data_IF_456819077977
#
_entry.id   IF_456819077977
#
_cell.length_a   1.000
_cell.length_b   1.000
_cell.length_c   1.000
_cell.angle_alpha   90.00
_cell.angle_beta   90.00
_cell.angle_gamma   90.00
#
_symmetry.space_group_name_H-M   'P 1'
#
loop_
_entity.id
_entity.type
_entity.pdbx_description
1 polymer ?
#
# COMPACT_ATOMS: atom_id res chain seq x y z
N UNK A 1 -59.99 -47.16 32.07
CA UNK A 1 -58.84 -46.92 31.10
C UNK A 1 -58.85 -46.89 29.21
N UNK A 2 -59.14 -46.19 29.21
CA UNK A 2 -59.56 -45.46 27.50
C UNK A 2 -57.93 -44.54 27.55
N UNK A 3 -57.01 -45.14 25.94
CA UNK A 3 -55.90 -45.52 25.73
C UNK A 3 -55.64 -44.70 24.36
N UNK A 4 -55.20 -43.28 24.59
CA UNK A 4 -54.60 -42.24 23.30
C UNK A 4 -54.61 -43.05 22.60
N UNK A 5 -55.56 -41.96 21.46
CA UNK A 5 -54.96 -42.09 20.32
C UNK A 5 -54.73 -41.20 19.71
N UNK A 6 -53.94 -40.45 19.65
CA UNK A 6 -53.19 -38.88 19.51
C UNK A 6 -52.06 -39.01 18.63
N UNK A 7 -52.31 -38.37 17.37
CA UNK A 7 -51.18 -37.26 16.80
C UNK A 7 -50.16 -37.82 16.03
N UNK A 8 -50.59 -39.02 15.06
CA UNK A 8 -50.28 -39.29 13.27
C UNK A 8 -50.26 -38.12 12.77
N UNK A 9 -51.20 -37.24 12.41
CA UNK A 9 -51.46 -36.06 11.75
C UNK A 9 -50.53 -34.68 12.48
N UNK A 10 -50.51 -34.47 13.79
CA UNK A 10 -49.84 -33.56 14.39
C UNK A 10 -48.04 -33.64 13.45
N UNK A 11 -47.84 -34.80 13.91
CA UNK A 11 -46.08 -35.14 13.26
C UNK A 11 -45.95 -34.80 11.75
N UNK A 12 -46.76 -34.85 11.04
CA UNK A 12 -46.71 -34.63 9.26
C UNK A 12 -47.04 -33.30 9.11
N UNK A 13 -47.60 -32.64 9.82
CA UNK A 13 -47.85 -31.01 9.47
C UNK A 13 -46.75 -30.39 9.94
N UNK A 14 -46.05 -30.89 10.87
CA UNK A 14 -44.76 -30.37 11.53
C UNK A 14 -43.33 -30.35 11.03
N UNK A 15 -43.53 -31.58 10.21
CA UNK A 15 -42.11 -31.55 9.47
C UNK A 15 -42.40 -30.98 8.09
N UNK A 16 -43.47 -30.98 7.20
CA UNK A 16 -43.92 -30.09 6.21
C UNK A 16 -43.51 -28.58 6.45
N UNK A 17 -44.03 -28.09 7.24
CA UNK A 17 -43.56 -26.74 7.90
C UNK A 17 -42.19 -26.28 8.36
N UNK A 18 -41.44 -27.68 8.96
CA UNK A 18 -39.77 -26.98 9.48
C UNK A 18 -39.40 -27.30 7.57
N UNK A 19 -39.42 -28.08 6.79
CA UNK A 19 -38.82 -28.04 5.34
C UNK A 19 -39.07 -26.82 4.43
N UNK A 20 -40.43 -26.28 4.73
CA UNK A 20 -40.93 -25.16 3.99
C UNK A 20 -40.17 -24.00 4.96
N UNK A 21 -39.99 -23.97 6.01
CA UNK A 21 -39.23 -22.73 6.65
C UNK A 21 -38.32 -22.82 6.20
N UNK A 22 -37.02 -23.51 6.57
CA UNK A 22 -35.17 -24.22 5.50
C UNK A 22 -35.41 -24.30 4.42
N UNK A 23 -36.58 -23.87 3.51
CA UNK A 23 -36.37 -24.08 2.13
C UNK A 23 -36.93 -21.99 1.97
N UNK A 24 -37.18 -21.63 2.61
CA UNK A 24 -37.49 -20.05 3.08
C UNK A 24 -35.98 -19.23 2.87
N UNK A 25 -35.50 -20.01 4.44
CA UNK A 25 -34.35 -19.92 4.48
C UNK A 25 -33.11 -20.28 3.63
N UNK A 26 -33.23 -21.33 3.34
CA UNK A 26 -32.20 -21.11 2.06
C UNK A 26 -32.28 -20.43 0.59
N UNK A 27 -33.60 -19.99 0.21
CA UNK A 27 -34.09 -19.01 -0.61
C UNK A 27 -33.65 -17.62 -0.02
N UNK A 28 -33.74 -16.79 0.89
CA UNK A 28 -33.35 -15.78 1.81
C UNK A 28 -31.68 -15.79 1.94
N UNK A 29 -31.14 -16.93 2.06
CA UNK A 29 -29.89 -17.08 2.03
C UNK A 29 -29.06 -17.14 1.20
N UNK A 30 -29.79 -18.31 -0.21
CA UNK A 30 -28.98 -17.95 -1.42
C UNK A 30 -29.21 -16.82 -2.34
N UNK A 31 -30.78 -16.02 -2.14
CA UNK A 31 -30.54 -14.54 -2.47
C UNK A 31 -29.87 -13.62 -2.30
N UNK A 32 -29.33 -13.94 -1.11
CA UNK A 32 -28.44 -13.16 -0.24
C UNK A 32 -27.15 -13.44 -1.28
N UNK A 33 -26.25 -14.43 -1.08
CA UNK A 33 -25.59 -14.80 -1.73
C UNK A 33 -25.30 -14.83 -3.25
N UNK A 34 -26.29 -14.61 -3.81
CA UNK A 34 -27.08 -14.30 -5.43
C UNK A 34 -26.87 -12.45 -5.14
N UNK A 35 -26.70 -11.78 -4.99
CA UNK A 35 -26.95 -10.22 -4.78
C UNK A 35 -25.56 -9.68 -3.99
N UNK A 36 -24.89 -11.58 -3.14
CA UNK A 36 -23.51 -10.80 -3.73
C UNK A 36 -22.37 -11.39 -4.61
N UNK A 37 -23.01 -11.79 -5.77
CA UNK A 37 -22.41 -12.66 -7.08
C UNK A 37 -22.82 -11.49 -8.08
N UNK A 38 -23.86 -11.02 -7.93
CA UNK A 38 -24.60 -10.06 -8.99
C UNK A 38 -23.70 -8.18 -8.50
N UNK A 39 -22.42 -8.50 -9.27
CA UNK A 39 -21.60 -7.45 -9.53
C UNK A 39 -22.58 -6.97 -10.81
N UNK A 40 -24.13 -6.39 -11.32
CA UNK A 40 -24.35 -5.80 -12.36
C UNK A 40 -23.12 -5.08 -13.64
N UNK A 41 -22.80 -5.82 -14.54
CA UNK A 41 -22.01 -5.89 -15.49
C UNK A 41 -22.11 -4.19 -15.95
N UNK A 42 -21.09 -3.03 -15.56
CA UNK A 42 -20.46 -2.26 -16.15
C UNK A 42 -19.59 -2.52 -17.35
N UNK A 43 -19.98 -3.21 -18.33
CA UNK A 43 -18.75 -3.67 -19.62
C UNK A 43 -17.95 -2.35 -19.82
N UNK A 44 -18.12 -1.28 -19.93
CA UNK A 44 -17.34 -0.03 -20.45
C UNK A 44 -17.13 0.81 -19.07
N UNK A 45 -17.06 0.74 -18.05
CA UNK A 45 -16.23 1.56 -16.93
C UNK A 45 -15.62 0.66 -15.88
N UNK A 46 -15.46 -0.96 -15.88
CA UNK A 46 -14.27 -1.45 -15.47
C UNK A 46 -13.07 -1.31 -16.26
N UNK A 47 -13.19 -1.42 -18.01
CA UNK A 47 -11.98 -1.35 -18.79
C UNK A 47 -11.21 -0.17 -18.80
N UNK A 48 -12.17 0.82 -18.66
CA UNK A 48 -11.53 2.31 -18.34
C UNK A 48 -10.60 2.65 -17.01
N UNK A 49 -10.94 1.84 -16.02
CA UNK A 49 -10.34 1.78 -15.12
C UNK A 49 -9.15 1.26 -15.00
N UNK A 50 -8.88 -0.12 -15.37
CA UNK A 50 -7.91 -1.08 -15.67
C UNK A 50 -7.01 -0.33 -16.90
N UNK A 51 -7.76 0.15 -17.80
CA UNK A 51 -6.65 1.23 -18.47
C UNK A 51 -6.03 2.23 -18.09
N UNK A 52 -6.88 2.99 -16.86
CA UNK A 52 -6.08 4.04 -16.60
C UNK A 52 -5.34 4.35 -15.23
N UNK A 53 -5.55 2.76 -14.44
CA UNK A 53 -4.60 2.61 -13.35
C UNK A 53 -3.62 1.48 -13.87
N UNK A 54 -3.61 0.93 -15.13
CA UNK A 54 -2.17 0.08 -15.33
C UNK A 54 -1.57 0.88 -16.53
N UNK A 55 -1.42 2.20 -16.09
CA UNK A 55 -0.78 2.88 -16.89
C UNK A 55 1.00 3.19 -16.56
N UNK A 56 1.71 4.38 -17.32
CA UNK A 56 3.34 4.26 -16.86
C UNK A 56 3.18 5.29 -16.00
N UNK A 57 1.77 5.74 -15.33
CA UNK A 57 2.02 6.35 -13.81
C UNK A 57 0.88 5.64 -12.91
N UNK A 58 0.56 4.48 -13.01
CA UNK A 58 0.08 3.99 -12.68
C UNK A 58 -1.57 4.61 -12.46
N UNK A 59 -1.89 5.37 -13.07
CA UNK A 59 -2.63 6.03 -13.24
C UNK A 59 -2.76 7.64 -12.35
N UNK A 60 -1.52 7.80 -11.49
CA UNK A 60 -1.75 9.25 -10.79
C UNK A 60 -1.01 10.28 -12.00
N UNK A 61 -0.85 11.57 -11.42
CA UNK A 61 -0.73 12.36 -12.25
C UNK A 61 1.23 12.62 -12.78
N UNK A 62 2.03 12.28 -11.40
CA UNK A 62 3.51 11.68 -11.59
C UNK A 62 3.33 10.98 -10.92
N UNK A 63 4.96 10.29 -10.70
CA UNK A 63 5.59 9.47 -9.71
C UNK A 63 6.98 10.25 -9.30
N UNK A 64 6.80 10.63 -8.57
CA UNK A 64 7.98 11.29 -7.72
C UNK A 64 9.11 10.38 -7.41
N UNK A 65 10.25 9.68 -7.46
CA UNK A 65 11.38 9.29 -6.69
C UNK A 65 12.26 10.25 -5.87
N UNK A 66 12.12 10.16 -4.60
CA UNK A 66 12.72 11.08 -3.50
C UNK A 66 14.56 10.51 -3.75
N UNK A 67 15.76 11.01 -4.00
CA UNK A 67 16.77 10.11 -4.29
C UNK A 67 17.89 11.02 -4.48
N UNK A 68 18.66 11.51 -3.21
CA UNK A 68 20.05 12.23 -3.56
C UNK A 68 20.78 12.09 -4.26
N UNK A 69 21.44 12.95 -5.11
CA UNK A 69 22.53 12.87 -6.12
C UNK A 69 23.22 12.16 -6.05
N UNK A 70 23.64 11.00 -7.08
CA UNK A 70 24.77 10.31 -6.91
C UNK A 70 24.67 8.73 -5.62
N UNK A 71 23.26 8.74 -5.30
CA UNK A 71 22.86 7.86 -4.38
C UNK A 71 22.74 6.31 -5.19
N UNK A 72 23.82 4.90 -4.42
CA UNK A 72 23.61 3.65 -4.72
C UNK A 72 22.64 3.20 -5.44
N UNK A 73 21.78 3.72 -4.83
CA UNK A 73 20.02 3.11 -5.17
C UNK A 73 19.66 3.08 -6.28
N UNK A 74 19.59 4.82 -6.48
CA UNK A 74 18.97 5.38 -7.98
C UNK A 74 19.35 4.08 -9.59
N UNK A 75 20.19 3.53 -9.52
CA UNK A 75 20.79 2.24 -10.67
C UNK A 75 19.27 1.59 -10.55
N UNK A 76 18.84 0.94 -9.50
CA UNK A 76 18.12 -0.38 -9.18
C UNK A 76 17.19 -0.12 -9.37
N UNK A 77 16.26 1.14 -8.89
CA UNK A 77 14.80 1.78 -8.79
C UNK A 77 14.95 2.38 -10.29
N UNK A 78 15.53 2.21 -11.17
CA UNK A 78 15.80 2.69 -12.68
C UNK A 78 15.19 1.78 -13.54
N UNK A 79 16.37 0.47 -13.56
CA UNK A 79 16.25 -0.59 -14.10
C UNK A 79 15.05 -1.24 -13.93
N UNK A 80 14.41 -1.55 -12.32
CA UNK A 80 13.04 -1.88 -12.08
C UNK A 80 11.65 -1.30 -12.85
N UNK A 81 12.09 0.30 -12.88
CA UNK A 81 10.75 0.93 -13.71
C UNK A 81 11.15 1.22 -15.58
N UNK A 82 12.23 0.88 -16.01
CA UNK A 82 12.44 0.15 -17.09
C UNK A 82 11.86 -1.03 -17.93
N UNK A 83 11.83 -2.09 -16.58
CA UNK A 83 11.28 -3.29 -16.64
C UNK A 83 9.80 -3.06 -16.97
N UNK A 84 9.09 -2.84 -15.49
CA UNK A 84 7.71 -2.64 -15.55
C UNK A 84 7.24 -1.31 -16.14
N UNK A 85 8.12 -1.02 -17.33
CA UNK A 85 7.53 0.42 -17.99
C UNK A 85 6.86 1.58 -17.09
N UNK A 86 7.34 1.87 -16.00
CA UNK A 86 7.10 2.94 -14.67
C UNK A 86 7.54 4.58 -15.37
N UNK A 87 7.16 5.69 -15.47
CA UNK A 87 8.02 6.68 -15.57
C UNK A 87 7.91 7.33 -14.43
N UNK A 88 9.41 7.71 -14.12
CA UNK A 88 9.61 8.25 -13.15
C UNK A 88 10.32 9.72 -13.01
N UNK A 89 9.73 10.85 -12.09
CA UNK A 89 10.49 11.96 -11.88
C UNK A 89 11.61 12.07 -10.92
N UNK A 90 12.58 12.11 -11.22
CA UNK A 90 13.66 12.05 -10.08
C UNK A 90 14.14 13.47 -9.61
N UNK A 91 13.06 14.49 -8.84
CA UNK A 91 13.74 15.91 -8.86
C UNK A 91 15.24 15.82 -8.19
N UNK A 92 16.27 17.07 -9.19
CA UNK A 92 17.47 17.14 -8.32
C UNK A 92 17.61 17.69 -6.87
N UNK A 93 17.86 17.26 -5.90
CA UNK A 93 17.68 17.85 -4.89
C UNK A 93 19.01 19.00 -4.31
N UNK A 94 18.50 20.04 -3.96
CA UNK A 94 19.59 20.80 -3.82
C UNK A 94 20.60 20.51 -2.58
N UNK A 95 21.42 21.38 -2.84
CA UNK A 95 23.16 21.48 -1.89
C UNK A 95 22.26 21.94 -0.59
N UNK A 96 21.62 21.67 0.47
CA UNK A 96 21.24 22.20 1.56
C UNK A 96 22.25 22.17 2.30
N UNK A 97 22.52 23.66 2.76
CA UNK A 97 23.63 24.65 3.02
C UNK A 97 23.21 24.55 5.23
N UNK A 98 24.25 25.07 5.36
CA UNK A 98 23.91 25.08 7.00
C UNK A 98 22.41 25.92 7.61
N UNK A 99 22.34 27.31 6.48
CA UNK A 99 21.50 28.35 6.92
C UNK A 99 20.04 27.47 6.42
N UNK A 100 19.77 26.13 5.68
CA UNK A 100 18.25 25.76 5.43
C UNK A 100 17.73 24.90 6.53
N UNK A 101 19.43 24.39 6.85
CA UNK A 101 19.91 23.37 8.41
C UNK A 101 18.80 24.33 9.91
N UNK A 102 19.52 25.50 9.77
CA UNK A 102 19.37 26.12 10.95
C UNK A 102 17.89 26.66 10.64
N UNK A 103 17.33 27.20 9.83
CA UNK A 103 16.24 27.98 9.26
C UNK A 103 14.88 26.96 9.32
N UNK A 104 14.84 25.28 9.33
CA UNK A 104 13.98 24.48 9.61
C UNK A 104 14.14 23.74 10.84
N UNK A 105 15.21 23.78 11.51
CA UNK A 105 15.52 23.60 13.10
C UNK A 105 14.87 23.89 14.06
N UNK A 106 14.39 23.66 15.37
CA UNK A 106 14.16 24.85 16.42
C UNK A 106 15.18 25.45 16.74
N UNK A 107 15.11 26.80 17.43
CA UNK A 107 16.02 27.88 17.80
C UNK A 107 16.62 27.05 19.06
N UNK A 108 16.25 26.26 19.97
CA UNK A 108 16.56 25.38 21.37
C UNK A 108 15.87 24.26 20.99
N UNK A 109 16.88 23.59 21.82
CA UNK A 109 15.97 22.26 22.25
C UNK A 109 15.76 21.14 20.74
N UNK A 110 16.78 21.73 19.80
CA UNK A 110 16.53 20.59 18.65
C UNK A 110 16.55 18.95 18.82
N UNK A 111 16.10 18.51 18.54
CA UNK A 111 16.15 17.37 18.81
C UNK A 111 15.97 15.85 16.94
N UNK A 112 15.81 16.59 16.03
CA UNK A 112 16.05 16.38 14.82
C UNK A 112 17.55 15.77 14.98
N UNK A 113 17.63 14.97 13.79
CA UNK A 113 19.26 14.32 13.62
C UNK A 113 19.59 14.93 12.34
N UNK A 114 20.87 15.34 11.94
CA UNK A 114 20.86 16.02 10.67
C UNK A 114 20.78 14.65 9.06
N UNK A 115 20.73 13.09 9.25
CA UNK A 115 20.30 12.48 8.18
C UNK A 115 18.64 12.64 8.40
N UNK A 116 18.08 12.77 9.05
CA UNK A 116 16.57 12.42 9.37
C UNK A 116 15.95 14.15 9.14
N UNK A 117 16.56 15.17 8.84
CA UNK A 117 16.11 16.43 8.64
C UNK A 117 16.83 16.25 6.77
N UNK A 118 17.89 16.66 6.58
CA UNK A 118 18.24 15.90 5.45
C UNK A 118 17.09 15.08 4.13
N UNK A 119 16.64 14.01 4.66
CA UNK A 119 15.44 13.61 4.35
C UNK A 119 14.17 14.52 4.03
N UNK A 120 14.04 14.32 5.14
CA UNK A 120 12.12 15.78 5.32
C UNK A 120 12.71 16.85 4.27
N UNK A 121 13.64 17.51 4.26
CA UNK A 121 13.80 18.48 3.39
C UNK A 121 13.84 18.44 1.65
N UNK A 122 14.13 17.21 1.76
CA UNK A 122 14.06 15.93 0.08
C UNK A 122 12.81 15.40 0.04
N UNK A 123 11.99 15.06 1.02
CA UNK A 123 10.69 15.09 0.45
C UNK A 123 9.69 16.54 0.52
N UNK A 124 9.76 17.43 1.33
CA UNK A 124 9.43 18.87 1.15
C UNK A 124 9.63 19.48 -0.56
N UNK A 125 11.16 19.34 -0.99
CA UNK A 125 11.38 19.66 -2.13
C UNK A 125 10.50 19.27 -3.38
N UNK A 126 10.02 17.57 -2.93
CA UNK A 126 9.32 16.49 -3.67
C UNK A 126 8.09 17.35 -4.15
N UNK A 127 7.46 17.45 -2.88
CA UNK A 127 5.96 18.33 -2.45
C UNK A 127 5.88 19.51 -3.49
N UNK A 128 7.08 20.30 -3.16
CA UNK A 128 7.25 21.71 -3.92
C UNK A 128 7.07 21.70 -5.54
N UNK A 129 7.85 20.24 -6.02
CA UNK A 129 7.87 20.26 -6.87
C UNK A 129 6.38 19.49 -8.32
N UNK A 130 5.46 18.98 -7.00
CA UNK A 130 4.28 18.43 -7.59
C UNK A 130 3.26 19.63 -7.45
N UNK A 131 3.64 20.30 -6.09
CA UNK A 131 2.82 21.51 -6.84
C UNK A 131 2.96 22.19 -7.77
N UNK A 132 4.38 22.47 -8.33
CA UNK A 132 4.39 24.00 -9.06
C UNK A 132 4.16 22.51 -10.39
N UNK A 133 4.10 21.51 -10.52
CA UNK A 133 3.49 20.73 -11.88
C UNK A 133 2.28 21.08 -12.66
N UNK A 134 1.37 21.76 -11.71
CA UNK A 134 -0.10 21.40 -12.25
C UNK A 134 -0.84 20.53 -12.03
N UNK A 135 -0.01 19.24 -11.99
CA UNK A 135 -0.75 17.79 -11.88
C UNK A 135 -1.50 17.79 -10.51
N UNK A 136 -2.87 16.96 -10.23
CA UNK A 136 -3.65 17.07 -9.66
C UNK A 136 -3.33 15.57 -8.04
N UNK A 137 -2.74 14.55 -8.63
CA UNK A 137 -2.30 13.56 -8.05
C UNK A 137 -0.79 13.18 -8.30
N UNK A 138 0.23 13.10 -7.35
CA UNK A 138 1.31 12.21 -7.34
C UNK A 138 1.28 11.32 -6.42
N UNK A 139 2.44 10.00 -6.58
CA UNK A 139 2.80 8.76 -5.94
C UNK A 139 4.49 9.14 -5.97
N UNK A 140 4.63 9.14 -4.61
CA UNK A 140 6.09 9.45 -3.94
C UNK A 140 6.73 8.36 -3.56
N UNK A 141 7.90 7.95 -3.86
CA UNK A 141 8.72 7.11 -4.06
C UNK A 141 10.10 6.88 -3.09
N UNK A 142 10.54 6.05 -2.20
CA UNK A 142 11.80 6.08 -1.32
C UNK A 142 12.64 5.78 -2.37
N UNK A 143 13.99 5.83 -2.44
CA UNK A 143 15.14 5.37 -4.12
C UNK A 143 15.17 3.97 -3.44
N UNK A 144 14.95 3.42 -2.18
CA UNK A 144 14.95 2.16 -1.49
C UNK A 144 14.44 1.13 -1.80
N UNK A 145 12.91 1.62 -2.50
CA UNK A 145 11.80 0.54 -2.78
C UNK A 145 11.72 -0.45 -3.40
N UNK A 146 11.55 -1.62 -3.40
CA UNK A 146 11.57 -2.87 -4.75
C UNK A 146 9.48 -2.62 -4.71
N UNK A 147 9.15 -3.33 -5.74
CA UNK A 147 7.57 -3.67 -5.85
C UNK A 147 7.73 -4.76 -6.66
N UNK A 148 6.86 -5.39 -6.68
CA UNK A 148 6.58 -6.60 -7.73
C UNK A 148 6.16 -6.58 -9.03
N UNK A 149 6.80 -7.46 -9.68
CA UNK A 149 6.75 -7.27 -11.48
C UNK A 149 5.20 -7.15 -12.39
N UNK A 150 4.26 -7.29 -11.00
CA UNK A 150 2.31 -7.34 -11.95
C UNK A 150 2.19 -6.09 -11.04
N UNK A 151 2.64 -5.01 -10.38
CA UNK A 151 2.60 -3.50 -10.07
C UNK A 151 1.49 -3.53 -11.10
N UNK A 152 1.92 -2.69 -12.42
CA UNK A 152 1.27 -2.18 -13.13
C UNK A 152 -0.07 -2.59 -13.83
N UNK A 153 0.57 -3.91 -14.25
CA UNK A 153 -0.73 -5.02 -14.81
C UNK A 153 -1.71 -5.45 -14.17
N UNK A 154 -1.63 -5.96 -12.71
CA UNK A 154 -2.65 -6.35 -11.93
C UNK A 154 -2.53 -5.46 -10.61
N UNK A 155 -1.67 -5.28 -9.90
CA UNK A 155 -1.46 -4.78 -8.51
C UNK A 155 -2.39 -3.65 -8.50
N UNK A 156 -2.09 -2.43 -9.37
CA UNK A 156 -2.49 -0.65 -9.24
C UNK A 156 -4.08 -0.83 -9.49
N UNK A 157 -4.62 -1.87 -10.86
CA UNK A 157 -6.29 -1.92 -11.10
C UNK A 157 -7.21 -2.16 -10.11
N UNK A 158 -6.50 -3.49 -9.14
CA UNK A 158 -7.46 -4.04 -8.29
C UNK A 158 -7.04 -3.10 -7.34
N UNK A 159 -6.26 -1.88 -6.40
CA UNK A 159 -6.29 -1.22 -5.78
C UNK A 159 -7.00 -0.32 -6.02
N UNK A 160 -7.12 0.60 -7.50
CA UNK A 160 -7.37 1.46 -7.67
C UNK A 160 -8.74 1.28 -7.34
N UNK A 161 -9.51 0.22 -7.83
CA UNK A 161 -11.00 -0.06 -8.14
C UNK A 161 -11.75 0.20 -6.67
N UNK A 162 -10.82 -0.85 -5.54
CA UNK A 162 -11.29 -0.82 -4.05
C UNK A 162 -10.77 0.32 -3.32
N UNK A 163 -10.23 0.77 -3.60
CA UNK A 163 -10.12 3.03 -3.40
C UNK A 163 -11.33 3.40 -3.66
N UNK A 164 -11.84 2.93 -5.04
CA UNK A 164 -12.97 4.04 -5.45
C UNK A 164 -14.32 3.15 -4.44
N UNK A 165 -14.58 1.99 -4.57
CA UNK A 165 -14.98 1.14 -3.71
C UNK A 165 -15.40 1.83 -2.38
N UNK A 166 -14.74 2.25 -2.12
CA UNK A 166 -14.21 2.55 -0.08
C UNK A 166 -14.85 3.76 0.13
N UNK A 167 -14.38 4.58 -0.67
CA UNK A 167 -14.66 6.07 -1.11
C UNK A 167 -16.11 6.66 -1.56
N UNK A 168 -16.98 5.97 -1.81
CA UNK A 168 -18.11 5.05 -2.25
C UNK A 168 -18.94 6.33 -3.07
N UNK A 169 -19.82 7.35 -2.84
CA UNK A 169 -20.73 7.55 -3.97
C UNK A 169 -19.94 9.19 -4.47
N UNK A 170 -19.42 9.29 -3.80
CA UNK A 170 -18.25 10.84 -4.53
C UNK A 170 -17.63 10.39 -5.62
N UNK A 171 -17.23 8.93 -5.83
CA UNK A 171 -16.37 8.65 -6.86
C UNK A 171 -17.51 8.01 -8.04
N UNK A 172 -18.67 7.89 -7.41
CA UNK A 172 -19.04 7.10 -8.72
C UNK A 172 -20.00 8.36 -9.51
N UNK A 173 -19.56 9.35 -9.88
CA UNK A 173 -19.91 10.51 -10.72
C UNK A 173 -18.79 11.13 -11.07
N UNK A 174 -17.63 10.56 -11.26
CA UNK A 174 -16.46 11.13 -11.53
C UNK A 174 -15.93 10.48 -12.71
N UNK A 175 -15.56 10.37 -14.09
CA UNK A 175 -14.81 9.86 -14.97
C UNK A 175 -13.63 9.34 -14.22
N UNK A 176 -13.65 7.49 -14.10
CA UNK A 176 -12.90 7.07 -13.37
C UNK A 176 -11.13 6.79 -14.30
N UNK A 177 -11.61 7.08 -15.36
CA UNK A 177 -10.44 7.13 -16.84
C UNK A 177 -9.57 8.45 -15.99
N UNK A 178 -9.93 9.13 -15.87
CA UNK A 178 -9.01 10.30 -15.12
C UNK A 178 -8.73 10.88 -13.90
N UNK A 179 -9.76 9.95 -12.47
CA UNK A 179 -8.91 9.61 -11.12
C UNK A 179 -9.75 7.80 -11.21
N UNK A 180 -8.44 7.16 -11.40
CA UNK A 180 -8.59 5.73 -11.40
C UNK A 180 -9.10 5.64 -9.53
N UNK A 181 -8.07 6.34 -8.91
CA UNK A 181 -8.06 6.30 -7.46
C UNK A 181 -9.07 6.99 -6.77
N UNK A 182 -10.64 7.80 -7.46
CA UNK A 182 -11.55 8.35 -6.92
C UNK A 182 -10.93 9.58 -6.77
N UNK A 183 -12.40 10.70 -6.56
CA UNK A 183 -11.85 12.33 -6.53
C UNK A 183 -10.83 13.03 -5.55
N UNK A 184 -9.38 13.30 -5.88
CA UNK A 184 -8.64 13.89 -5.18
C UNK A 184 -9.39 14.58 -4.17
N UNK A 185 -10.45 14.76 -4.15
CA UNK A 185 -11.63 15.87 -3.10
C UNK A 185 -11.68 14.85 -2.26
N UNK A 186 -12.03 14.01 -2.09
CA UNK A 186 -12.05 12.94 -0.97
C UNK A 186 -11.03 12.41 -0.46
N UNK A 187 -10.35 12.07 -0.52
CA UNK A 187 -8.83 11.54 -0.02
C UNK A 187 -7.45 12.43 -0.14
N UNK A 188 -6.96 12.92 1.00
CA UNK A 188 -5.53 13.52 1.26
C UNK A 188 -4.13 12.58 1.00
N UNK A 189 -4.36 11.53 1.56
CA UNK A 189 -3.04 10.47 0.96
C UNK A 189 -3.71 9.34 0.84
N UNK A 190 -2.47 8.44 -0.03
CA UNK A 190 -3.21 7.01 -0.13
C UNK A 190 -1.54 6.37 0.68
N UNK A 191 -1.21 5.65 1.27
CA UNK A 191 -0.29 4.55 2.12
C UNK A 191 -0.06 3.56 1.22
N UNK A 192 1.28 3.64 -0.04
CA UNK A 192 0.99 2.52 -0.69
C UNK A 192 2.25 1.45 -0.63
N UNK A 193 2.79 1.85 0.27
CA UNK A 193 4.30 1.77 0.80
C UNK A 193 4.43 2.18 2.46
N UNK A 194 5.08 1.09 3.32
CA UNK A 194 5.06 1.05 4.51
C UNK A 194 5.29 -0.07 5.15
N UNK A 195 5.93 0.66 6.53
CA UNK A 195 6.54 -0.55 7.62
C UNK A 195 5.01 -1.41 8.10
N UNK A 196 4.07 -0.57 8.15
CA UNK A 196 2.56 -0.93 8.80
C UNK A 196 1.97 -0.13 8.95
N UNK A 197 0.61 -0.03 9.27
CA UNK A 197 -0.63 0.43 10.03
C UNK A 197 -1.21 -0.42 10.55
N UNK A 198 -1.29 -0.01 12.00
CA UNK A 198 -1.54 -0.68 12.81
C UNK A 198 -2.94 -0.05 13.56
N UNK A 199 -4.00 -1.00 14.48
CA UNK A 199 -4.88 -1.08 15.07
C UNK A 199 -4.23 -0.32 16.49
N UNK A 200 -3.15 -0.11 16.92
CA UNK A 200 -1.84 -0.01 18.04
C UNK A 200 -0.61 1.21 17.93
N UNK A 201 -0.54 1.58 19.18
CA UNK A 201 0.75 2.54 18.73
C UNK A 201 1.94 1.27 18.52
N UNK A 202 3.20 1.75 18.47
CA UNK A 202 4.54 1.18 18.62
C UNK A 202 4.87 0.73 19.50
N UNK A 203 4.58 0.93 21.09
CA UNK A 203 4.75 0.77 22.38
C UNK A 203 4.15 -0.64 22.83
N UNK A 204 3.16 -1.02 21.84
CA UNK A 204 2.71 -2.61 22.01
C UNK A 204 3.47 -3.45 20.73
N UNK A 205 3.85 -4.56 21.83
CA UNK A 205 4.48 -5.66 21.26
C UNK A 205 3.42 -5.80 20.01
N UNK A 206 4.48 -6.52 19.22
CA UNK A 206 3.85 -7.24 17.92
C UNK A 206 3.20 -8.76 18.07
N UNK A 207 2.53 -8.85 19.37
CA UNK A 207 1.87 -10.02 19.62
C UNK A 207 0.53 -10.91 19.16
N UNK A 208 0.75 -12.12 19.25
CA UNK A 208 -0.89 -12.22 18.75
C UNK A 208 -2.22 -12.03 19.16
N UNK A 209 -3.32 -11.56 19.26
CA UNK A 209 -4.61 -11.06 19.54
C UNK A 209 -4.56 -9.36 20.18
N UNK A 210 -3.74 -9.11 19.87
CA UNK A 210 -3.68 -6.94 20.43
C UNK A 210 -4.58 -6.52 19.14
N UNK A 211 -5.53 -7.13 17.97
CA UNK A 211 -6.17 -6.57 17.13
C UNK A 211 -6.99 -7.72 16.61
N UNK A 212 -8.12 -7.40 16.49
CA UNK A 212 -8.91 -8.70 16.53
C UNK A 212 -10.15 -8.35 15.04
N UNK A 213 -11.01 -8.74 14.64
CA UNK A 213 -12.08 -8.94 13.38
C UNK A 213 -12.64 -7.12 13.83
N UNK A 214 -13.02 -7.62 14.93
CA UNK A 214 -14.05 -5.90 15.35
C UNK A 214 -13.64 -4.93 15.54
N UNK A 215 -12.50 -4.67 15.46
CA UNK A 215 -11.28 -3.54 15.33
C UNK A 215 -11.26 -3.08 13.25
N UNK A 216 -11.73 -3.89 12.83
CA UNK A 216 -11.38 -3.92 10.94
C UNK A 216 -13.05 -3.18 11.07
N UNK A 217 -14.08 -3.93 11.31
CA UNK A 217 -15.52 -3.66 11.11
C UNK A 217 -15.88 -2.45 11.80
N UNK A 218 -15.03 -1.65 12.67
CA UNK A 218 -15.12 -0.19 13.07
C UNK A 218 -14.69 0.96 12.16
N UNK A 219 -13.84 0.78 11.70
CA UNK A 219 -12.87 1.21 10.56
C UNK A 219 -13.32 1.11 9.36
N UNK A 220 -13.88 2.11 8.34
CA UNK A 220 -13.83 2.05 6.87
C UNK A 220 -13.08 1.40 6.09
N UNK A 221 -13.55 -0.04 5.31
CA UNK A 221 -12.47 -0.56 4.47
C UNK A 221 -13.19 -1.51 3.54
N UNK A 222 -12.53 -1.71 2.74
CA UNK A 222 -13.14 -2.97 1.96
C UNK A 222 -11.54 -3.99 1.47
N UNK A 223 -11.71 -5.57 1.11
CA UNK A 223 -11.22 -6.43 0.91
C UNK A 223 -11.17 -6.82 -0.50
N UNK A 224 -10.35 -7.43 -1.05
CA UNK A 224 -10.24 -8.04 -2.22
C UNK A 224 -9.41 -8.84 -2.66
N UNK A 225 -9.91 -9.57 -2.93
CA UNK A 225 -8.92 -10.97 -3.85
C UNK A 225 -7.63 -10.34 -4.73
N UNK A 226 -6.28 -10.55 -4.32
CA UNK A 226 -5.14 -10.07 -5.29
C UNK A 226 -4.03 -11.39 -5.43
N UNK A 227 -4.56 -12.19 -6.41
CA UNK A 227 -3.10 -13.32 -6.51
C UNK A 227 -1.95 -12.92 -6.52
N UNK A 228 -1.53 -11.85 -6.99
CA UNK A 228 -0.34 -11.53 -7.24
C UNK A 228 0.79 -11.60 -5.88
N UNK A 229 0.16 -11.45 -4.65
CA UNK A 229 0.62 -11.57 -3.29
C UNK A 229 1.38 -12.84 -2.94
N UNK A 230 1.77 -12.35 -1.95
CA UNK A 230 2.76 -13.92 -1.74
C UNK A 230 1.80 -14.21 -0.66
N UNK A 231 1.66 -15.89 -0.47
CA UNK A 231 1.60 -16.51 0.12
C UNK A 231 1.50 -16.28 1.60
N UNK A 232 0.56 -16.35 2.76
CA UNK A 232 0.84 -15.95 3.68
C UNK A 232 2.04 -15.89 4.70
N UNK A 233 2.53 -17.26 4.50
CA UNK A 233 3.75 -17.82 5.19
C UNK A 233 5.51 -17.01 4.65
N UNK A 234 4.82 -15.76 3.85
CA UNK A 234 5.63 -15.48 3.03
C UNK A 234 5.59 -13.81 3.13
N UNK A 235 4.44 -13.85 3.65
CA UNK A 235 4.23 -12.34 4.17
C UNK A 235 5.03 -11.92 5.59
N UNK A 236 5.46 -10.48 5.29
CA UNK A 236 6.49 -10.19 6.55
C UNK A 236 5.58 -10.15 7.78
N UNK A 237 6.64 -11.05 9.09
CA UNK A 237 6.15 -11.21 10.11
C UNK A 237 4.88 -10.36 10.84
N UNK A 238 5.12 -9.58 10.90
CA UNK A 238 3.99 -8.83 11.76
C UNK A 238 2.90 -8.18 10.91
N UNK A 239 3.36 -7.98 9.15
CA UNK A 239 1.70 -8.18 7.87
C UNK A 239 1.05 -9.62 8.31
N UNK A 240 2.22 -10.89 8.83
CA UNK A 240 1.03 -11.80 8.61
C UNK A 240 0.44 -12.21 9.84
N UNK A 241 0.53 -11.48 11.06
CA UNK A 241 0.26 -11.97 12.16
C UNK A 241 -1.12 -10.79 12.02
N UNK A 242 -1.31 -9.49 11.55
CA UNK A 242 -2.03 -8.27 11.23
C UNK A 242 -3.02 -8.71 10.88
N UNK A 243 -3.07 -9.36 9.42
CA UNK A 243 -4.08 -10.16 8.38
C UNK A 243 -4.40 -11.14 9.06
N UNK A 244 -3.69 -11.57 9.75
CA UNK A 244 -4.42 -13.46 10.67
C UNK A 244 -5.27 -12.84 11.37
N UNK A 245 -4.80 -11.86 12.20
CA UNK A 245 -5.58 -10.90 13.59
C UNK A 245 -6.95 -10.32 13.31
N UNK A 246 -6.78 -9.88 11.97
CA UNK A 246 -8.04 -8.99 11.27
C UNK A 246 -9.11 -9.92 10.80
N UNK A 247 -9.05 -11.27 10.48
CA UNK A 247 -9.56 -12.61 10.15
C UNK A 247 -9.92 -12.41 8.35
N UNK A 248 -8.50 -12.16 7.87
CA UNK A 248 -8.29 -11.71 6.32
C UNK A 248 -7.79 -12.92 5.78
N UNK A 249 -8.54 -13.23 4.97
CA UNK A 249 -7.82 -14.61 4.12
C UNK A 249 -6.92 -14.15 2.85
N UNK A 250 -5.90 -15.25 2.67
CA UNK A 250 -4.85 -15.34 1.92
C UNK A 250 -5.08 -14.75 0.36
N UNK A 251 -4.08 -14.49 0.11
CA UNK A 251 -4.44 -13.36 -1.18
C UNK A 251 -5.26 -12.67 -1.19
N UNK A 252 -5.66 -11.68 -0.40
CA UNK A 252 -6.54 -10.98 0.22
C UNK A 252 -5.75 -9.80 0.35
N UNK A 253 -6.30 -8.60 0.37
CA UNK A 253 -5.66 -7.32 0.13
C UNK A 253 -6.95 -6.34 1.14
N UNK A 254 -6.72 -5.48 1.50
CA UNK A 254 -7.62 -4.52 2.57
C UNK A 254 -7.14 -2.91 1.97
N UNK A 255 -8.06 -2.50 1.76
CA UNK A 255 -7.69 -0.78 1.78
C UNK A 255 -8.44 -0.39 2.97
N UNK A 256 -8.20 0.36 3.97
CA UNK A 256 -8.97 0.95 4.84
C UNK A 256 -8.02 1.97 5.23
N UNK A 257 -9.27 3.03 6.03
CA UNK A 257 -8.80 4.28 6.64
C UNK A 257 -7.66 4.26 7.44
N UNK A 258 -6.95 4.68 7.18
CA UNK A 258 -5.78 4.36 7.88
C UNK A 258 -5.60 4.89 9.35
N UNK A 259 -4.65 4.13 10.21
CA UNK A 259 -4.52 3.90 12.18
C UNK A 259 -3.74 4.70 12.68
N UNK A 260 -2.82 3.99 12.57
CA UNK A 260 -0.97 4.29 12.73
C UNK A 260 -0.38 3.79 11.49
N UNK A 261 -0.35 4.55 10.53
CA UNK A 261 0.76 3.97 9.39
C UNK A 261 2.09 4.71 9.85
N UNK A 262 3.31 3.89 9.20
CA UNK A 262 4.55 4.30 9.38
C UNK A 262 5.39 4.31 8.33
N UNK A 263 6.44 5.14 8.37
CA UNK A 263 7.43 4.84 6.86
C UNK A 263 6.81 5.29 5.95
N UNK A 264 7.74 5.61 5.36
CA UNK A 264 7.19 6.24 3.87
C UNK A 264 7.77 5.83 2.34
N UNK A 265 7.86 4.56 2.42
CA UNK A 265 8.26 3.69 1.15
C UNK A 265 7.63 4.25 -0.23
N UNK A 266 6.28 4.01 0.11
CA UNK A 266 5.19 4.94 -0.80
C UNK A 266 4.12 5.64 -0.30
N UNK A 267 4.07 6.72 -0.85
CA UNK A 267 2.60 7.02 -0.89
C UNK A 267 2.06 8.58 -1.79
N UNK A 268 1.01 8.40 -1.96
CA UNK A 268 0.31 9.44 -2.79
C UNK A 268 -0.44 10.09 -2.27
N UNK A 269 -0.83 11.15 -2.75
CA UNK A 269 -0.95 12.69 -2.21
C UNK A 269 -2.35 13.01 -3.19
N UNK A 270 -2.90 13.52 -2.95
CA UNK A 270 -4.20 14.97 -3.48
C UNK A 270 -2.74 16.47 -3.28
N UNK A 271 -3.21 17.43 -4.52
CA UNK A 271 -2.74 19.05 -4.34
C UNK A 271 -3.30 19.57 -3.17
N UNK A 272 -4.16 19.07 -2.33
CA UNK A 272 -4.76 19.32 -0.82
C UNK A 272 -3.93 18.95 0.01
N UNK A 273 -3.69 17.71 0.33
CA UNK A 273 -3.01 16.71 0.93
C UNK A 273 -1.68 17.47 1.07
N UNK A 274 -0.71 17.23 -0.32
CA UNK A 274 0.49 17.95 -0.44
C UNK A 274 0.52 19.72 0.28
N UNK A 275 -0.56 20.45 0.02
CA UNK A 275 -0.33 22.19 0.43
C UNK A 275 -0.22 21.87 2.14
N UNK A 276 -1.35 20.66 2.80
CA UNK A 276 -0.87 21.24 4.31
C UNK A 276 -0.02 20.27 5.01
N UNK A 277 0.66 19.34 3.95
CA UNK A 277 1.81 18.87 4.69
C UNK A 277 3.00 19.60 4.68
N UNK A 278 3.05 20.19 3.52
CA UNK A 278 3.93 21.83 3.28
C UNK A 278 4.16 22.67 4.62
N UNK A 279 2.77 23.04 4.37
CA UNK A 279 2.33 23.97 5.77
C UNK A 279 2.77 23.69 7.26
N UNK A 280 2.57 22.37 7.34
CA UNK A 280 2.78 21.34 8.48
C UNK A 280 4.52 21.05 9.09
N UNK A 281 4.90 20.71 7.98
CA UNK A 281 6.27 20.33 7.40
C UNK A 281 7.33 21.08 7.26
N UNK A 282 6.90 22.53 7.08
CA UNK A 282 8.17 23.30 6.50
C UNK A 282 9.04 23.51 8.12
N UNK A 283 8.50 23.58 9.05
CA UNK A 283 9.87 23.88 10.29
C UNK A 283 9.63 22.42 11.12
N UNK A 284 10.58 21.89 11.69
CA UNK A 284 10.79 21.55 13.01
C UNK A 284 9.84 21.41 14.01
N UNK A 285 8.81 20.72 13.98
CA UNK A 285 7.92 21.14 15.03
C UNK A 285 8.25 21.28 16.63
N UNK A 286 7.66 21.99 17.24
CA UNK A 286 7.93 23.05 18.84
C UNK A 286 7.58 21.46 19.79
N UNK A 287 6.69 20.81 19.41
CA UNK A 287 5.85 19.45 19.99
C UNK A 287 7.11 18.04 20.42
N UNK A 288 7.04 17.72 21.43
CA UNK A 288 8.01 16.58 21.53
C UNK A 288 7.04 15.36 20.72
N UNK A 289 8.22 15.17 19.88
CA UNK A 289 7.48 13.36 19.02
C UNK A 289 7.85 13.57 17.81
N UNK A 290 8.68 14.46 17.01
CA UNK A 290 8.83 14.61 15.54
C UNK A 290 9.87 15.27 15.20
N UNK A 291 10.60 13.09 15.00
CA UNK A 291 12.05 13.40 14.65
C UNK A 291 12.16 12.53 13.55
N UNK A 292 11.02 12.80 12.56
CA UNK A 292 11.52 12.20 11.19
C UNK A 292 10.49 12.16 10.15
N UNK A 293 10.40 12.44 9.20
CA UNK A 293 8.90 13.05 8.13
C UNK A 293 8.23 11.92 7.75
N UNK A 294 7.93 10.66 8.14
CA UNK A 294 7.31 9.55 8.10
C UNK A 294 6.37 9.90 9.58
N UNK A 295 6.99 10.15 10.70
CA UNK A 295 5.68 10.63 11.62
C UNK A 295 5.44 11.87 11.78
N UNK A 296 5.53 12.73 10.28
CA UNK A 296 5.19 13.89 10.42
C UNK A 296 3.68 13.21 9.29
N UNK A 297 3.77 12.30 9.07
CA UNK A 297 3.12 11.88 7.95
C UNK A 297 1.94 10.91 8.86
N UNK A 298 2.44 9.89 9.74
CA UNK A 298 1.54 9.55 10.45
C UNK A 298 0.20 9.96 11.25
N UNK A 299 1.39 11.81 12.15
CA UNK A 299 0.30 12.33 13.00
C UNK A 299 -0.30 13.26 11.67
N UNK A 300 -0.17 13.17 10.88
CA UNK A 300 -0.83 13.94 9.45
C UNK A 300 -2.51 13.03 9.38
N UNK A 301 -2.08 12.12 9.46
CA UNK A 301 -3.34 11.03 9.20
C UNK A 301 -4.07 10.56 10.30
N UNK A 302 -3.34 10.31 11.70
CA UNK A 302 -4.05 10.44 12.79
C UNK A 302 -4.51 11.00 13.23
N UNK A 303 -4.23 12.20 13.68
CA UNK A 303 -4.49 13.49 14.70
C UNK A 303 -4.72 14.77 13.24
N UNK A 304 -3.77 14.83 13.08
CA UNK A 304 -4.15 16.60 11.83
C UNK A 304 -5.22 16.65 11.10
N UNK A 305 -6.14 15.29 11.09
CA UNK A 305 -7.54 15.48 9.73
C UNK A 305 -6.87 15.43 8.58
N UNK A 306 -5.73 14.81 8.26
CA UNK A 306 -5.85 13.98 6.71
C UNK A 306 -6.66 12.78 6.50
N UNK A 307 -7.10 12.69 5.04
CA UNK A 307 -7.85 11.60 4.70
C UNK A 307 -7.36 10.53 4.24
N UNK A 308 -6.37 9.51 5.16
CA UNK A 308 -5.71 8.73 4.52
C UNK A 308 -6.18 7.28 4.56
N UNK A 309 -5.96 6.74 3.17
CA UNK A 309 -6.28 5.16 3.15
C UNK A 309 -4.85 4.69 2.91
N UNK A 310 -5.10 3.59 3.28
CA UNK A 310 -3.99 2.43 3.61
C UNK A 310 -3.88 0.82 2.57
N UNK A 311 -3.31 0.47 2.12
CA UNK A 311 -2.94 -1.06 1.19
C UNK A 311 -2.47 -1.73 2.24
N UNK A 312 -2.99 -2.71 2.83
CA UNK A 312 -2.37 -3.77 3.30
C UNK A 312 -2.47 -5.61 2.68
N UNK A 313 -1.11 -5.53 2.63
CA UNK A 313 0.15 -5.44 2.72
C UNK A 313 -0.21 -4.19 1.13
N UNK A 314 0.98 -4.07 1.70
CA UNK A 314 1.09 -3.02 0.88
C UNK A 314 1.64 -2.97 -0.66
N UNK A 315 2.34 -2.51 -1.73
CA UNK A 315 2.43 -2.33 -3.07
C UNK A 315 3.81 -2.03 -3.11
N UNK A 316 4.51 -1.23 -2.23
CA UNK A 316 5.97 -0.77 -2.29
C UNK A 316 6.73 -1.39 -0.67
N UNK A 317 7.82 -1.95 -0.76
CA UNK A 317 8.08 -2.06 0.29
C UNK A 317 9.95 -1.72 0.31
N UNK A 318 10.59 -1.36 1.25
CA UNK A 318 11.94 -1.25 1.14
C UNK A 318 12.91 -2.34 0.85
N UNK A 319 14.09 -2.51 0.26
CA UNK A 319 14.44 -3.36 -0.11
C UNK A 319 15.69 -3.37 0.88
N UNK A 320 16.20 -4.90 1.53
CA UNK A 320 16.54 -5.00 2.02
C UNK A 320 17.76 -4.34 2.07
N UNK A 321 18.90 -3.74 3.41
CA UNK A 321 19.70 -3.05 3.17
C UNK A 321 20.02 -2.03 4.50
N UNK A 322 21.32 -1.69 5.00
CA UNK A 322 21.14 -0.56 5.64
C UNK A 322 20.78 0.24 5.69
N UNK A 323 20.14 1.47 6.21
CA UNK A 323 20.16 2.87 6.35
C UNK A 323 20.92 3.58 6.24
N UNK A 324 20.47 4.93 5.10
CA UNK A 324 21.85 5.65 4.51
C UNK A 324 21.94 6.45 5.85
N UNK A 325 20.63 7.14 7.01
CA UNK A 325 20.49 7.77 7.84
C UNK A 325 21.49 7.15 8.62
N UNK A 326 20.96 5.95 9.52
CA UNK A 326 21.58 5.23 10.23
C UNK A 326 23.62 4.89 10.19
N UNK A 327 23.83 4.48 8.90
CA UNK A 327 24.53 4.13 8.43
C UNK A 327 25.83 5.84 8.95
N UNK A 328 25.38 6.76 8.53
CA UNK A 328 25.74 8.47 8.63
C UNK A 328 25.97 8.60 10.39
N UNK A 329 25.08 7.70 11.40
CA UNK A 329 25.35 8.37 12.52
C UNK A 329 25.96 7.37 13.03
N UNK A 330 26.23 6.41 12.68
CA UNK A 330 27.23 5.48 13.30
C UNK A 330 26.33 4.02 13.92
N UNK A 331 25.19 4.56 13.79
CA UNK A 331 23.82 3.33 14.07
C UNK A 331 23.80 2.12 13.26
N UNK A 332 24.42 0.88 14.08
CA UNK A 332 24.29 -0.43 13.22
C UNK A 332 23.37 -1.28 13.73
N UNK A 333 22.32 -0.58 14.71
CA UNK A 333 21.00 -1.53 15.12
C UNK A 333 19.97 -1.83 14.02
N UNK A 334 19.57 -2.98 13.68
CA UNK A 334 18.53 -3.53 12.86
C UNK A 334 17.13 -2.88 13.32
N UNK A 335 16.32 -1.77 12.74
CA UNK A 335 14.92 -1.60 13.29
C UNK A 335 14.69 -3.18 13.42
N UNK A 336 13.35 -2.31 14.59
CA UNK A 336 12.37 -3.88 14.77
C UNK A 336 11.53 -4.37 13.72
N UNK A 337 11.38 -3.94 12.63
CA UNK A 337 10.60 -4.48 11.46
C UNK A 337 11.70 -5.44 10.29
N UNK A 338 12.86 -4.83 10.34
CA UNK A 338 14.05 -5.43 9.52
C UNK A 338 14.17 -6.67 10.26
N UNK A 339 14.55 -6.41 11.68
CA UNK A 339 15.20 -7.85 12.34
C UNK A 339 13.84 -8.76 12.59
N UNK A 340 12.49 -8.11 12.37
CA UNK A 340 11.77 -9.69 12.30
C UNK A 340 11.47 -10.25 11.01
N UNK A 341 11.76 -9.79 10.15
CA UNK A 341 11.88 -10.44 8.99
C UNK A 341 12.86 -11.03 8.53
N UNK A 342 14.58 -10.94 8.92
CA UNK A 342 15.50 -11.09 8.82
C UNK A 342 15.71 -12.62 8.35
N UNK A 343 15.56 -13.55 8.90
CA UNK A 343 15.39 -14.89 8.28
C UNK A 343 14.72 -15.04 7.16
N UNK A 344 13.13 -14.66 6.99
CA UNK A 344 12.50 -14.68 6.02
C UNK A 344 13.27 -14.20 4.98
N UNK A 345 13.63 -12.81 4.62
CA UNK A 345 14.46 -12.05 3.85
C UNK A 345 15.73 -13.10 3.52
N UNK A 346 16.79 -13.75 4.11
CA UNK A 346 17.65 -14.23 3.59
C UNK A 346 16.82 -15.53 2.81
N UNK A 347 16.19 -16.47 3.40
CA UNK A 347 15.79 -17.97 3.38
C UNK A 347 14.56 -17.60 1.46
N UNK A 348 14.03 -16.63 1.76
CA UNK A 348 13.44 -16.55 0.04
C UNK A 348 14.62 -15.42 -0.82
N UNK A 349 15.01 -14.63 -0.60
CA UNK A 349 15.43 -14.09 -1.93
C UNK A 349 15.21 -13.37 -2.09
N UNK A 350 14.17 -12.30 -1.54
CA UNK A 350 12.82 -11.20 -1.85
C UNK A 350 12.92 -10.04 -0.84
N UNK A 351 12.42 -9.05 -1.45
CA UNK A 351 11.60 -7.79 -0.53
C UNK A 351 10.28 -8.26 0.11
N UNK A 352 10.59 -7.73 1.58
CA UNK A 352 9.17 -8.47 2.09
C UNK A 352 7.74 -8.27 1.41
N UNK A 353 7.05 -8.88 2.09
CA UNK A 353 5.75 -8.68 0.99
C UNK A 353 5.50 -8.72 -0.25
N UNK A 354 6.81 -8.48 -1.13
CA UNK A 354 6.69 -9.03 -2.52
C UNK A 354 7.01 -9.94 -2.90
N UNK A 355 6.21 -10.55 -3.89
CA UNK A 355 6.95 -11.98 -4.35
C UNK A 355 7.22 -12.12 -5.21
N UNK A 356 7.41 -11.56 -6.32
CA UNK A 356 8.27 -11.25 -7.55
C UNK A 356 9.23 -9.91 -7.28
N UNK A 357 10.05 -9.14 -6.85
CA UNK A 357 10.71 -8.12 -6.76
C UNK A 357 12.13 -8.29 -7.58
N UNK A 358 12.89 -6.82 -7.43
CA UNK A 358 13.69 -6.44 -8.31
C UNK A 358 15.49 -6.53 -7.23
N UNK A 359 15.15 -6.50 -6.11
CA UNK A 359 15.92 -6.70 -5.18
C UNK A 359 17.19 -7.56 -5.33
N UNK A 360 17.38 -8.97 -5.76
CA UNK A 360 18.23 -9.76 -6.14
C UNK A 360 18.71 -9.95 -7.33
N UNK A 361 18.63 -8.96 -8.11
CA UNK A 361 18.71 -8.47 -9.94
C UNK A 361 18.59 -9.22 -11.11
N UNK A 362 17.41 -10.73 -10.31
CA UNK A 362 17.26 -11.49 -10.93
C UNK A 362 16.79 -10.53 -12.38
N UNK A 363 16.10 -9.40 -12.75
CA UNK A 363 15.66 -8.82 -13.58
C UNK A 363 17.06 -8.02 -13.94
N UNK A 364 18.06 -7.86 -14.10
CA UNK A 364 18.90 -7.21 -14.66
C UNK A 364 19.67 -6.63 -15.64
N UNK A 365 19.92 -5.98 -16.33
CA UNK A 365 20.49 -6.16 -17.61
C UNK A 365 21.56 -4.79 -17.78
N UNK A 366 22.50 -4.85 -18.94
CA UNK A 366 23.16 -4.06 -19.29
C UNK A 366 22.74 -2.61 -20.25
N UNK A 367 23.16 -1.42 -19.70
CA UNK A 367 22.43 -0.09 -20.55
C UNK A 367 22.27 -0.08 -21.79
N UNK A 368 23.24 -1.09 -22.25
CA UNK A 368 23.35 -1.10 -24.02
C UNK A 368 22.49 -2.19 -24.32
N UNK A 369 22.25 -3.04 -24.09
CA UNK A 369 21.24 -4.49 -24.39
C UNK A 369 19.78 -3.88 -24.06
N UNK A 370 19.74 -3.27 -25.55
CA UNK A 370 18.12 -3.37 -25.72
C UNK A 370 17.00 -4.23 -25.69
N UNK A 371 18.21 -5.38 -26.34
CA UNK A 371 16.87 -6.57 -26.83
C UNK A 371 16.92 -7.34 -25.34
N UNK A 372 17.62 -7.45 -24.74
CA UNK A 372 17.54 -8.17 -23.02
C UNK A 372 16.29 -7.09 -22.50
N UNK A 373 15.89 -6.04 -22.33
CA UNK A 373 15.19 -4.95 -21.90
C UNK A 373 13.95 -5.18 -22.21
N UNK A 374 13.79 -5.66 -23.84
CA UNK A 374 12.82 -5.94 -24.45
C UNK A 374 12.00 -7.05 -23.88
N UNK A 375 12.91 -8.04 -24.04
CA UNK A 375 12.72 -9.28 -23.28
C UNK A 375 11.96 -9.55 -22.11
N UNK A 376 12.72 -8.28 -21.06
CA UNK A 376 12.32 -8.44 -20.30
C UNK A 376 10.97 -7.27 -19.68
N UNK A 377 10.84 -6.39 -20.46
CA UNK A 377 9.81 -5.79 -20.45
C UNK A 377 7.93 -6.41 -21.07
N UNK A 378 8.48 -7.40 -22.22
CA UNK A 378 8.05 -8.25 -22.47
C UNK A 378 7.35 -9.65 -21.76
N UNK A 379 8.38 -10.12 -21.09
CA UNK A 379 7.61 -11.27 -20.34
C UNK A 379 7.88 -10.98 -18.74
N UNK A 380 8.28 -10.21 -18.65
CA UNK A 380 8.59 -9.85 -16.87
C UNK A 380 7.06 -8.79 -16.57
N UNK A 381 7.37 -7.14 -17.47
CA UNK A 381 6.66 -6.42 -16.92
C UNK A 381 5.14 -6.47 -17.30
N UNK A 382 4.83 -6.62 -19.11
CA UNK A 382 3.97 -6.88 -19.53
C UNK A 382 2.93 -8.06 -19.42
N UNK A 383 3.46 -9.30 -19.32
CA UNK A 383 2.88 -10.18 -18.93
C UNK A 383 3.05 -10.97 -17.61
N UNK A 384 3.61 -10.54 -16.42
CA UNK A 384 3.66 -10.53 -15.04
C UNK A 384 4.68 -12.20 -14.87
N UNK A 385 5.49 -12.46 -15.97
CA UNK A 385 5.95 -13.53 -15.25
C UNK A 385 6.88 -13.54 -14.62
N UNK A 386 7.38 -14.34 -13.09
CA UNK A 386 8.13 -14.33 -13.05
C UNK A 386 9.45 -14.85 -12.95
N UNK A 387 10.73 -14.90 -13.66
CA UNK A 387 11.36 -15.95 -14.05
C UNK A 387 12.20 -16.58 -12.94
N UNK A 388 11.63 -16.30 -11.50
CA UNK A 388 12.59 -16.65 -10.22
C UNK A 388 11.55 -18.45 -10.13
N UNK A 389 12.75 -19.10 -9.78
CA UNK A 389 12.44 -20.47 -9.90
C UNK A 389 11.34 -20.71 -8.60
N UNK A 390 10.18 -21.43 -9.29
CA UNK A 390 8.85 -21.57 -8.12
C UNK A 390 8.24 -20.82 -8.03
N UNK A 391 8.56 -19.44 -8.83
CA UNK A 391 7.53 -18.28 -8.73
C UNK A 391 6.71 -17.93 -10.09
N UNK A 392 6.99 -19.04 -10.79
CA UNK A 392 6.02 -18.71 -12.31
C UNK A 392 4.78 -18.86 -11.67
N UNK A 393 3.58 -17.84 -11.77
CA UNK A 393 2.17 -18.36 -11.90
C UNK A 393 1.61 -19.61 -12.67
N UNK A 394 2.64 -19.70 -13.87
CA UNK A 394 2.27 -21.04 -14.66
C UNK A 394 2.89 -22.28 -14.04
N UNK A 395 1.60 -23.08 -13.78
CA UNK A 395 1.78 -24.87 -13.79
C UNK A 395 0.27 -24.79 -13.30
#
# INVERSE_FOLDING_TARGET
>A
MLLLKANRRLRTGRAIALCLLVFVVWIFTSSQLLSFFRIEGGDGSNDGIVASSSNATLGFGQIYVISQRGSARRKGIIQAANVTELQFTIPEQPVWTEADERNFRLANNSSISKGSLLAWLGHLHALQQFLDSGADTALFLEDDVDWDIRLRTTQAPLVSAAVRQVLGRTSRRLDARKYPYGDPSSWDLLYLGHCGDYWHGMDVEFKDGHVKPKDLEKTPHTAFIDPSMSHSDNLHPFTKSLMKNLGVDEYTRLVHRSVFPLCTFGYALSRAGARRILEWGGKEPSEGGYKAYDVLILLSCRDYGLRCWTVNPELFHHVPGPSIIDTQSGNKNLPPVDRAAQEQVKTRGETPNIDCGFWKGAFGFDEQDEDRLEYLRQEVGRKGRCLKSGRDLQG
#
